data_IF_592155112328
#
_entry.id   IF_592155112328
#
_cell.length_a   1.000
_cell.length_b   1.000
_cell.length_c   1.000
_cell.angle_alpha   90.00
_cell.angle_beta   90.00
_cell.angle_gamma   90.00
#
_symmetry.space_group_name_H-M   'P 1'
#
loop_
_entity.id
_entity.type
_entity.pdbx_description
1 polymer ?
#
# COMPACT_ATOMS: atom_id res chain seq x y z
N UNK A 1 1.44 8.48 -11.83
CA UNK A 1 2.15 9.64 -11.26
C UNK A 1 2.55 9.10 -9.90
N UNK A 2 3.42 8.90 -9.61
CA UNK A 2 3.94 7.63 -8.41
C UNK A 2 4.08 9.59 -7.37
N UNK A 3 3.50 9.57 -6.32
CA UNK A 3 4.01 10.18 -5.17
C UNK A 3 4.22 10.00 -4.15
N UNK A 4 5.86 10.61 -3.34
CA UNK A 4 5.69 9.96 -2.07
C UNK A 4 4.43 10.30 -0.88
N UNK A 5 4.67 9.38 -0.02
CA UNK A 5 3.25 9.45 1.45
C UNK A 5 3.58 8.98 2.16
N UNK A 6 3.31 9.36 3.35
CA UNK A 6 3.68 8.45 4.32
C UNK A 6 3.07 7.27 4.46
N UNK A 7 3.99 6.34 5.22
CA UNK A 7 3.06 5.19 5.38
C UNK A 7 2.54 5.26 6.70
N UNK A 8 1.05 4.48 6.45
CA UNK A 8 0.23 4.88 8.22
C UNK A 8 0.45 3.54 9.28
N UNK A 9 0.79 2.52 8.62
CA UNK A 9 1.71 1.93 9.52
C UNK A 9 3.07 1.93 10.23
N UNK A 10 4.14 2.22 9.57
CA UNK A 10 5.57 3.03 10.08
C UNK A 10 5.91 4.11 10.21
N UNK A 11 4.95 5.19 9.27
CA UNK A 11 5.18 6.62 9.32
C UNK A 11 6.65 7.39 8.11
N UNK A 12 7.45 6.13 8.14
CA UNK A 12 8.23 5.79 6.97
C UNK A 12 8.09 6.36 4.96
N UNK A 13 8.37 7.02 4.49
CA UNK A 13 8.26 7.29 2.82
C UNK A 13 7.59 6.12 2.48
N UNK A 14 6.53 5.94 2.08
CA UNK A 14 6.05 4.82 0.58
C UNK A 14 5.38 5.91 -0.65
N UNK A 15 5.07 4.61 -1.47
CA UNK A 15 4.74 5.35 -2.72
C UNK A 15 3.76 4.74 -3.28
N UNK A 16 2.37 5.33 -3.31
CA UNK A 16 1.18 6.08 -3.89
C UNK A 16 1.59 6.48 -5.52
N UNK A 17 0.94 5.25 -6.33
CA UNK A 17 0.38 5.45 -7.68
C UNK A 17 0.92 4.05 -8.15
N UNK A 18 0.89 3.58 -9.95
CA UNK A 18 1.34 3.04 -10.48
C UNK A 18 2.53 2.13 -10.69
N UNK A 19 3.54 2.78 -10.07
CA UNK A 19 4.49 2.32 -9.79
C UNK A 19 6.16 2.33 -11.10
N UNK A 20 5.51 2.79 -12.29
CA UNK A 20 6.19 2.90 -13.50
C UNK A 20 7.09 4.28 -13.51
N UNK A 21 7.22 5.20 -12.33
CA UNK A 21 8.00 6.31 -11.78
C UNK A 21 8.72 6.16 -11.04
N UNK A 22 8.90 5.21 -10.28
CA UNK A 22 9.27 4.24 -8.68
C UNK A 22 10.67 4.81 -8.43
N UNK A 23 11.64 4.55 -10.31
CA UNK A 23 13.02 4.78 -9.93
C UNK A 23 13.54 6.20 -9.78
N UNK A 24 12.81 7.38 -10.19
CA UNK A 24 13.18 8.53 -10.17
C UNK A 24 12.87 9.05 -8.89
N UNK A 25 11.73 8.80 -8.17
CA UNK A 25 11.16 8.78 -7.06
C UNK A 25 12.66 7.86 -6.08
N UNK A 26 12.43 6.63 -6.39
CA UNK A 26 13.74 6.11 -5.38
C UNK A 26 15.03 6.94 -5.24
N UNK A 27 15.06 7.47 -6.29
CA UNK A 27 16.72 8.47 -6.64
C UNK A 27 16.68 10.07 -5.38
N UNK A 28 15.37 10.67 -5.43
CA UNK A 28 15.47 11.67 -5.22
C UNK A 28 15.12 11.28 -3.13
N UNK A 29 15.02 10.20 -2.70
CA UNK A 29 15.01 10.02 -1.41
C UNK A 29 16.19 8.96 -1.02
N UNK A 30 17.00 9.21 0.31
CA UNK A 30 17.74 7.95 0.81
C UNK A 30 16.81 6.82 0.98
N UNK A 31 17.81 5.82 0.63
CA UNK A 31 17.00 4.33 1.01
C UNK A 31 16.91 3.56 2.76
N UNK A 32 17.38 4.44 3.61
CA UNK A 32 16.94 5.09 5.24
C UNK A 32 15.84 5.34 5.39
N UNK A 33 15.09 5.98 4.32
CA UNK A 33 14.06 6.68 4.63
C UNK A 33 13.00 6.24 4.16
N UNK A 34 13.24 4.62 3.45
CA UNK A 34 11.85 3.76 2.92
C UNK A 34 11.52 3.16 4.14
N UNK A 35 9.99 2.89 3.26
CA UNK A 35 9.29 1.82 4.17
C UNK A 35 9.70 0.33 3.54
N UNK A 36 9.92 -0.41 4.69
CA UNK A 36 10.57 -1.64 4.19
C UNK A 36 9.47 -2.76 3.43
N UNK A 37 7.99 -2.07 4.05
CA UNK A 37 6.85 -3.00 3.60
C UNK A 37 6.56 -4.14 4.68
N UNK A 38 4.84 -4.01 4.51
CA UNK A 38 4.43 -4.60 5.59
C UNK A 38 3.21 -5.70 5.47
N UNK A 39 3.20 -6.54 6.01
CA UNK A 39 1.53 -7.29 5.52
C UNK A 39 0.73 -6.80 5.89
N UNK A 40 0.03 -6.57 4.50
CA UNK A 40 -0.92 -6.34 4.75
C UNK A 40 -2.38 -7.49 5.59
N UNK A 41 -3.03 -6.86 6.61
CA UNK A 41 -3.39 -6.86 6.84
C UNK A 41 -5.02 -7.61 6.74
N UNK A 42 -5.03 -9.26 7.00
CA UNK A 42 -6.04 -10.00 6.01
C UNK A 42 -7.23 -9.30 6.02
N UNK A 43 -7.54 -8.72 4.95
CA UNK A 43 -9.04 -8.51 4.82
C UNK A 43 -10.08 -9.19 5.12
N UNK A 44 -11.22 -9.17 6.44
CA UNK A 44 -11.86 -10.21 6.79
C UNK A 44 -12.52 -10.79 5.38
N UNK A 45 -13.35 -11.99 4.94
CA UNK A 45 -13.52 -12.39 4.09
C UNK A 45 -15.29 -11.25 4.14
N UNK A 46 -15.80 -11.08 2.86
CA UNK A 46 -17.05 -10.72 2.62
C UNK A 46 -18.05 -11.73 2.74
N UNK A 47 -18.21 -12.10 3.96
CA UNK A 47 -19.04 -12.57 4.43
C UNK A 47 -20.73 -11.94 4.46
N UNK A 48 -21.41 -11.51 3.54
CA UNK A 48 -22.21 -10.93 3.55
C UNK A 48 -23.75 -11.77 3.62
N UNK A 49 -23.90 -11.66 5.14
CA UNK A 49 -25.11 -12.38 5.69
C UNK A 49 -26.23 -12.89 4.49
N UNK A 50 -26.68 -12.30 3.79
CA UNK A 50 -28.07 -12.26 2.72
C UNK A 50 -27.73 -12.67 1.80
N UNK A 51 -26.84 -13.24 1.43
CA UNK A 51 -26.27 -14.32 -0.33
C UNK A 51 -26.64 -15.30 0.02
N UNK A 52 -26.87 -15.88 1.04
CA UNK A 52 -26.91 -17.39 1.02
C UNK A 52 -28.48 -18.22 0.52
N UNK A 53 -29.76 -17.24 0.60
CA UNK A 53 -31.20 -18.05 0.44
C UNK A 53 -31.57 -17.92 -1.14
N UNK A 54 -30.57 -17.85 -2.30
CA UNK A 54 -30.87 -17.56 -3.30
C UNK A 54 -31.34 -19.16 -4.05
N UNK A 55 -31.90 -20.04 -4.39
CA UNK A 55 -32.38 -21.35 -4.97
C UNK A 55 -33.73 -20.69 -4.98
#
# INVERSE_FOLDING_TARGET
MCRPVPCRTCGNTTWSGCGQHIAQVKAAVPAGQWCPGHPAEPRPPRSWPWRKNRT
#
